data_IF_585917685388
#
_entry.id   IF_585917685388
#
_cell.length_a   1.000
_cell.length_b   1.000
_cell.length_c   1.000
_cell.angle_alpha   90.00
_cell.angle_beta   90.00
_cell.angle_gamma   90.00
#
_symmetry.space_group_name_H-M   'P 1'
#
loop_
_entity.id
_entity.type
_entity.pdbx_description
1 polymer ?
#
# COMPACT_ATOMS: atom_id res chain seq x y z
N UNK A 1 -22.48 -1.47 -5.80
CA UNK A 1 -22.12 -1.53 -6.97
C UNK A 1 -23.12 -2.14 -8.43
N UNK A 2 -23.97 -3.37 -8.35
CA UNK A 2 -24.82 -3.85 -9.26
C UNK A 2 -26.46 -3.87 -9.04
N UNK A 3 -26.84 -3.05 -7.73
CA UNK A 3 -27.72 -3.18 -6.95
C UNK A 3 -28.51 -1.53 -7.02
N UNK A 4 -29.40 -1.73 -6.82
CA UNK A 4 -30.42 -0.13 -6.84
C UNK A 4 -29.85 0.60 -5.66
N UNK A 5 -29.96 2.05 -6.64
CA UNK A 5 -29.36 2.86 -5.01
C UNK A 5 -29.91 3.09 -4.18
N UNK A 6 -31.53 2.72 -3.80
CA UNK A 6 -31.76 2.89 -2.57
C UNK A 6 -31.50 1.63 -1.43
N UNK A 7 -30.80 0.42 -2.37
CA UNK A 7 -30.43 -0.70 -1.79
C UNK A 7 -28.95 -0.99 -1.16
N UNK A 8 -28.02 0.07 -2.16
CA UNK A 8 -26.90 0.38 -1.79
C UNK A 8 -26.36 1.52 -0.80
N UNK A 9 -27.40 2.30 -0.60
CA UNK A 9 -27.35 3.43 0.63
C UNK A 9 -27.60 2.87 1.47
N UNK A 10 -28.92 2.10 1.81
CA UNK A 10 -28.90 1.45 3.04
C UNK A 10 -28.10 0.84 3.68
N UNK A 11 -27.66 0.00 2.64
CA UNK A 11 -26.03 -1.41 2.90
C UNK A 11 -25.37 -0.65 3.34
N UNK A 12 -25.11 0.85 2.96
CA UNK A 12 -23.58 1.35 3.23
C UNK A 12 -23.69 1.92 4.27
N UNK A 13 -24.85 2.66 4.76
CA UNK A 13 -25.67 3.30 6.15
C UNK A 13 -25.16 1.87 7.38
N UNK A 14 -26.02 1.10 6.66
CA UNK A 14 -25.61 -0.12 8.30
C UNK A 14 -24.38 -0.26 8.07
N UNK A 15 -23.29 -0.20 7.68
CA UNK A 15 -21.79 -0.40 7.88
C UNK A 15 -21.27 0.75 8.20
N UNK A 16 -21.27 1.79 8.57
CA UNK A 16 -21.02 3.34 8.69
C UNK A 16 -20.19 3.41 7.47
N UNK A 17 -20.17 2.95 6.28
CA UNK A 17 -19.89 3.35 4.92
C UNK A 17 -19.87 4.68 4.64
N UNK A 18 -21.01 5.36 5.35
CA UNK A 18 -21.62 6.40 4.06
C UNK A 18 -21.76 7.79 5.51
N UNK A 19 -21.37 9.06 5.63
CA UNK A 19 -21.52 9.77 6.07
C UNK A 19 -23.43 10.55 5.69
N UNK A 20 -23.48 11.32 6.78
CA UNK A 20 -25.00 12.14 6.90
C UNK A 20 -24.88 13.30 5.31
N UNK A 21 -23.38 13.56 5.10
CA UNK A 21 -23.20 14.39 4.06
C UNK A 21 -22.88 14.02 2.29
N UNK A 22 -22.64 12.72 2.69
CA UNK A 22 -22.11 11.60 1.42
C UNK A 22 -23.16 11.60 0.71
N UNK A 23 -23.07 11.26 -0.64
CA UNK A 23 -23.88 11.08 -1.87
C UNK A 23 -23.57 9.85 -2.33
N UNK A 24 -24.89 9.53 -2.90
CA UNK A 24 -25.04 8.32 -4.34
C UNK A 24 -24.79 8.90 -5.28
N UNK A 25 -23.71 7.97 -6.54
CA UNK A 25 -23.48 8.68 -7.30
C UNK A 25 -24.08 7.38 -8.43
N UNK A 26 -24.38 7.58 -9.46
CA UNK A 26 -25.14 6.38 -10.47
C UNK A 26 -24.77 6.65 -11.72
N UNK A 27 -24.42 5.20 -12.26
CA UNK A 27 -24.00 5.08 -13.72
C UNK A 27 -24.07 6.42 -15.11
N UNK A 28 -25.70 6.37 -14.74
CA UNK A 28 -26.51 6.92 -15.52
C UNK A 28 -25.95 8.78 -15.62
N UNK A 29 -25.83 8.93 -14.16
CA UNK A 29 -25.27 10.29 -13.57
C UNK A 29 -23.37 10.61 -14.22
N UNK A 30 -22.86 9.26 -13.55
CA UNK A 30 -21.22 9.33 -14.28
C UNK A 30 -21.18 9.28 -15.92
N UNK A 31 -22.26 8.99 -16.30
CA UNK A 31 -22.51 9.02 -17.97
C UNK A 31 -22.41 10.22 -18.33
N UNK A 32 -22.67 11.90 -17.67
CA UNK A 32 -23.25 13.09 -18.04
C UNK A 32 -21.53 13.90 -17.43
N UNK A 33 -20.93 13.34 -16.64
CA UNK A 33 -19.73 13.92 -15.79
C UNK A 33 -18.83 13.60 -17.04
N UNK A 34 -18.10 14.41 -16.73
CA UNK A 34 -16.51 14.53 -17.26
C UNK A 34 -15.84 14.13 -16.45
N UNK A 35 -14.87 13.26 -16.78
CA UNK A 35 -13.28 12.82 -15.90
C UNK A 35 -12.91 13.66 -15.12
N UNK A 36 -12.81 15.01 -15.50
CA UNK A 36 -11.66 16.35 -14.33
C UNK A 36 -12.94 16.50 -13.12
N UNK A 37 -14.37 16.62 -13.98
CA UNK A 37 -15.54 16.75 -12.81
C UNK A 37 -15.80 15.73 -11.85
N UNK A 38 -15.25 14.40 -12.35
CA UNK A 38 -15.34 13.48 -11.48
C UNK A 38 -14.39 12.96 -10.05
N UNK A 39 -13.13 13.60 -10.71
CA UNK A 39 -11.41 13.43 -9.81
C UNK A 39 -11.91 14.84 -8.98
N UNK A 40 -12.63 16.24 -9.30
CA UNK A 40 -12.68 17.09 -8.26
C UNK A 40 -13.63 16.68 -7.39
N UNK A 41 -14.72 16.21 -7.31
CA UNK A 41 -16.45 15.79 -6.48
C UNK A 41 -15.81 14.09 -6.10
N UNK A 42 -15.01 13.43 -6.22
CA UNK A 42 -14.94 12.15 -6.06
C UNK A 42 -15.75 11.71 -4.71
N UNK A 43 -14.28 12.21 -3.69
CA UNK A 43 -14.45 12.86 -1.93
C UNK A 43 -16.01 12.63 -1.41
N UNK A 44 -16.88 13.57 -2.57
CA UNK A 44 -18.31 13.64 -1.88
C UNK A 44 -19.25 12.21 -1.83
N UNK A 45 -19.00 11.45 -3.03
CA UNK A 45 -19.97 9.90 -3.33
C UNK A 45 -18.90 8.71 -2.62
N UNK A 46 -19.47 8.17 -1.29
CA UNK A 46 -19.43 6.83 -0.62
C UNK A 46 -20.10 5.63 -1.64
N UNK A 47 -20.95 5.97 -2.28
CA UNK A 47 -21.48 4.68 -2.88
C UNK A 47 -22.04 5.08 -4.14
N UNK A 48 -21.56 4.38 -5.35
CA UNK A 48 -21.70 3.85 -6.57
C UNK A 48 -22.53 2.90 -7.05
N UNK A 49 -23.55 3.55 -7.40
CA UNK A 49 -24.79 1.97 -7.95
C UNK A 49 -25.01 2.20 -9.35
N UNK A 50 -24.94 0.51 -10.00
CA UNK A 50 -25.74 0.76 -11.26
C UNK A 50 -24.16 1.33 -12.13
N UNK A 51 -23.01 0.94 -11.91
CA UNK A 51 -22.05 1.24 -12.51
C UNK A 51 -21.65 0.42 -13.84
N UNK A 52 -20.87 0.70 -14.67
CA UNK A 52 -20.35 -0.42 -15.79
C UNK A 52 -19.27 -1.04 -15.46
N UNK A 53 -18.41 -1.41 -15.97
CA UNK A 53 -17.01 -1.80 -16.11
C UNK A 53 -16.26 -0.48 -16.34
N UNK A 54 -16.35 0.31 -17.25
CA UNK A 54 -15.68 1.56 -17.59
C UNK A 54 -15.61 2.35 -16.25
N UNK A 55 -17.20 2.78 -15.96
CA UNK A 55 -17.43 3.92 -14.65
C UNK A 55 -16.11 3.15 -13.76
N UNK A 56 -16.04 1.80 -13.04
CA UNK A 56 -15.25 1.23 -12.03
C UNK A 56 -13.77 1.89 -12.61
N UNK A 57 -13.18 2.10 -13.63
CA UNK A 57 -12.12 2.36 -14.00
C UNK A 57 -12.17 3.71 -13.68
N UNK A 58 -12.85 4.26 -14.11
CA UNK A 58 -13.39 5.96 -14.01
C UNK A 58 -12.74 6.33 -12.18
N UNK A 59 -13.45 5.82 -11.36
CA UNK A 59 -13.49 5.77 -10.63
C UNK A 59 -12.41 5.21 -9.97
N UNK A 60 -11.63 4.25 -10.01
CA UNK A 60 -10.13 3.74 -9.88
C UNK A 60 -9.09 5.19 -10.14
N UNK A 61 -9.24 5.69 -11.24
CA UNK A 61 -8.75 6.84 -11.87
C UNK A 61 -8.53 8.32 -11.27
N UNK A 62 -10.17 8.48 -10.94
CA UNK A 62 -10.44 9.62 -9.62
C UNK A 62 -9.77 9.26 -8.93
N UNK A 63 -9.91 8.45 -7.76
CA UNK A 63 -9.10 8.25 -6.42
C UNK A 63 -7.16 8.28 -6.54
N UNK A 64 -6.79 7.51 -7.80
CA UNK A 64 -5.56 7.61 -8.00
C UNK A 64 -4.86 9.09 -8.33
N UNK A 65 -5.66 9.90 -9.12
CA UNK A 65 -5.36 11.27 -9.50
C UNK A 65 -5.23 12.49 -8.20
N UNK A 66 -6.12 11.96 -6.87
CA UNK A 66 -5.98 12.78 -5.97
C UNK A 66 -4.69 12.24 -4.94
N UNK A 67 -4.15 11.45 -5.60
CA UNK A 67 -2.80 10.75 -4.84
C UNK A 67 -3.07 9.65 -3.29
N UNK A 68 -4.51 9.19 -3.92
CA UNK A 68 -4.63 7.41 -2.95
C UNK A 68 -4.31 6.62 -3.75
N UNK A 69 -3.69 5.37 -2.91
CA UNK A 69 -3.51 4.26 -3.44
C UNK A 69 -5.02 3.49 -3.37
N UNK A 70 -5.22 2.67 -4.33
CA UNK A 70 -6.62 2.40 -4.56
C UNK A 70 -6.45 0.24 -4.27
N UNK A 71 -7.25 0.09 -3.63
CA UNK A 71 -7.68 -1.42 -3.60
C UNK A 71 -9.08 -1.42 -4.66
N UNK A 72 -9.35 -2.37 -5.70
CA UNK A 72 -10.65 -2.68 -6.19
C UNK A 72 -10.65 -4.40 -5.60
N UNK A 73 -11.83 -4.56 -5.36
CA UNK A 73 -12.83 -5.92 -5.55
C UNK A 73 -13.37 -6.18 -6.10
N UNK A 74 -13.34 -7.57 -6.58
CA UNK A 74 -13.90 -7.98 -7.64
C UNK A 74 -14.26 -9.18 -7.77
N UNK A 75 -15.15 -9.73 -8.51
CA UNK A 75 -15.67 -11.41 -8.57
C UNK A 75 -16.01 -11.76 -10.36
N UNK A 76 -15.88 -10.94 -11.01
CA UNK A 76 -16.60 -11.12 -12.27
C UNK A 76 -15.73 -11.13 -13.45
N UNK A 77 -15.79 -11.01 -14.98
CA UNK A 77 -15.35 -10.82 -15.68
C UNK A 77 -15.56 -9.21 -16.24
N UNK A 78 -16.46 -8.52 -15.87
CA UNK A 78 -16.63 -6.91 -16.22
C UNK A 78 -15.74 -6.46 -14.75
N UNK A 79 -15.42 -6.73 -13.68
CA UNK A 79 -14.40 -5.93 -13.03
C UNK A 79 -12.40 -6.31 -13.39
N UNK A 80 -12.41 -7.52 -14.21
CA UNK A 80 -10.67 -7.46 -14.88
C UNK A 80 -10.01 -6.39 -15.11
N UNK A 81 -10.90 -5.09 -16.02
CA UNK A 81 -10.13 -4.10 -16.08
C UNK A 81 -10.34 -3.05 -14.79
N UNK A 82 -10.92 -3.06 -13.97
CA UNK A 82 -11.27 -1.79 -12.67
C UNK A 82 -9.64 -2.78 -11.84
N UNK A 83 -9.73 -4.05 -11.67
CA UNK A 83 -8.69 -4.58 -10.90
C UNK A 83 -7.40 -4.60 -11.42
N UNK A 84 -7.07 -4.61 -12.74
CA UNK A 84 -5.99 -4.27 -13.52
C UNK A 84 -5.59 -2.97 -12.87
N UNK A 85 -6.52 -1.92 -13.23
CA UNK A 85 -5.82 -0.34 -13.22
C UNK A 85 -6.25 -0.05 -11.84
N UNK A 86 -6.85 -0.60 -10.78
CA UNK A 86 -6.36 -0.54 -9.71
C UNK A 86 -4.87 -0.33 -8.70
N UNK A 87 -4.07 0.13 -7.87
CA UNK A 87 -3.16 -0.10 -7.19
C UNK A 87 -2.58 -1.69 -6.83
N UNK A 88 -3.75 -2.06 -6.46
CA UNK A 88 -3.88 -3.42 -5.53
C UNK A 88 -5.32 -4.02 -6.63
N UNK A 89 -4.90 -4.83 -7.40
CA UNK A 89 -6.04 -5.51 -7.39
C UNK A 89 -6.53 -7.19 -6.73
N UNK A 90 -8.01 -7.01 -6.11
CA UNK A 90 -7.87 -8.16 -5.20
C UNK A 90 -9.69 -8.97 -5.93
N UNK A 91 -9.06 -10.23 -6.40
CA UNK A 91 -10.47 -11.30 -6.82
C UNK A 91 -10.49 -11.94 -5.76
N UNK A 92 -11.65 -12.31 -5.73
CA UNK A 92 -12.54 -13.44 -5.16
C UNK A 92 -11.66 -14.79 -5.17
N UNK A 93 -11.53 -15.48 -4.22
CA UNK A 93 -11.03 -17.05 -4.86
C UNK A 93 -11.92 -18.14 -5.02
N UNK A 94 -13.32 -18.20 -4.32
CA UNK A 94 -14.13 -18.99 -4.38
C UNK A 94 -15.15 -18.21 -5.49
N UNK A 95 -15.37 -17.53 -5.33
CA UNK A 95 -16.68 -16.57 -6.28
C UNK A 95 -16.20 -16.41 -7.35
N UNK A 96 -14.86 -16.46 -7.21
CA UNK A 96 -14.21 -15.27 -8.48
C UNK A 96 -13.93 -15.90 -9.34
N UNK A 97 -14.10 -15.54 -11.10
CA UNK A 97 -13.80 -16.07 -12.61
C UNK A 97 -12.42 -16.15 -12.44
N UNK A 98 -11.89 -16.78 -13.26
CA UNK A 98 -10.69 -17.14 -13.31
C UNK A 98 -9.98 -15.69 -14.46
N UNK A 99 -11.39 -15.35 -15.15
CA UNK A 99 -10.31 -13.83 -15.45
C UNK A 99 -10.24 -12.51 -14.81
N UNK A 100 -11.19 -12.48 -13.98
CA UNK A 100 -11.10 -11.68 -12.44
C UNK A 100 -9.78 -11.91 -11.50
N UNK A 101 -8.79 -13.55 -11.60
CA UNK A 101 -8.30 -14.03 -10.71
C UNK A 101 -6.42 -13.47 -11.15
N UNK A 102 -6.66 -13.85 -12.63
CA UNK A 102 -5.96 -13.60 -13.67
C UNK A 102 -5.53 -11.90 -13.84
N UNK A 103 -6.65 -11.05 -13.45
CA UNK A 103 -6.78 -9.83 -13.64
C UNK A 103 -5.51 -9.55 -12.25
N UNK A 104 -5.94 -10.15 -11.01
CA UNK A 104 -5.88 -9.56 -9.79
C UNK A 104 -4.54 -9.80 -9.30
N UNK A 105 -3.58 -8.80 -8.47
CA UNK A 105 -2.65 -8.96 -7.75
C UNK A 105 -2.48 -9.68 -6.73
N UNK A 106 -3.35 -9.90 -5.83
CA UNK A 106 -4.06 -10.72 -4.90
C UNK A 106 -5.39 -11.33 -5.16
N UNK A 107 -5.25 -12.95 -4.33
CA UNK A 107 -6.39 -13.46 -4.53
C UNK A 107 -6.84 -14.63 -2.97
N UNK A 108 -8.04 -13.56 -2.65
CA UNK A 108 -8.40 -13.69 -1.20
C UNK A 108 -9.12 -15.56 -1.33
N UNK A 109 -8.53 -16.34 -0.80
CA UNK A 109 -8.79 -17.67 -0.12
C UNK A 109 -10.41 -18.09 0.16
N UNK A 110 -10.44 -17.13 1.15
CA UNK A 110 -11.41 -16.95 1.63
C UNK A 110 -12.99 -16.49 1.87
N UNK A 111 -12.90 -15.51 0.52
CA UNK A 111 -13.69 -14.23 0.05
C UNK A 111 -14.31 -13.62 1.36
N UNK A 112 -13.43 -13.36 2.07
CA UNK A 112 -13.83 -12.39 3.30
C UNK A 112 -13.06 -10.96 2.91
N UNK A 113 -13.61 -9.99 3.26
CA UNK A 113 -13.35 -8.81 3.54
C UNK A 113 -12.41 -8.37 4.59
N UNK A 114 -12.50 -9.47 5.77
CA UNK A 114 -11.73 -9.06 6.79
C UNK A 114 -9.99 -9.24 6.31
N UNK A 115 -10.12 -10.42 5.45
CA UNK A 115 -8.48 -10.72 4.83
C UNK A 115 -7.78 -9.60 4.31
N UNK A 116 -8.82 -8.62 3.90
CA UNK A 116 -8.05 -7.50 3.28
C UNK A 116 -7.58 -6.75 4.25
N UNK A 117 -7.99 -6.57 5.15
CA UNK A 117 -7.38 -5.62 6.05
C UNK A 117 -6.43 -6.02 7.01
N UNK A 118 -6.44 -7.77 6.68
CA UNK A 118 -5.18 -8.23 7.67
C UNK A 118 -4.00 -8.12 6.79
N UNK A 119 -4.36 -8.11 5.51
CA UNK A 119 -2.76 -8.05 4.20
C UNK A 119 -2.69 -6.70 4.43
N UNK A 120 -3.58 -5.18 4.65
CA UNK A 120 -2.98 -3.98 5.18
C UNK A 120 -2.00 -3.77 6.48
N UNK A 121 -2.59 -4.43 7.38
CA UNK A 121 -1.72 -4.78 8.29
C UNK A 121 -0.40 -5.26 8.30
N UNK A 122 -0.40 -6.54 7.37
CA UNK A 122 1.14 -7.11 7.49
C UNK A 122 1.28 -6.73 6.59
N UNK A 123 0.90 -6.15 5.46
CA UNK A 123 1.82 -5.15 4.57
C UNK A 123 2.22 -3.88 4.97
N UNK A 124 2.18 -2.85 5.83
CA UNK A 124 2.50 -2.05 6.75
C UNK A 124 3.56 -2.69 7.36
N UNK A 125 3.28 -3.48 8.19
CA UNK A 125 4.38 -4.26 9.20
C UNK A 125 5.40 -4.53 8.35
N UNK A 126 5.56 -5.43 7.63
CA UNK A 126 6.58 -5.43 6.19
C UNK A 126 7.43 -4.61 5.89
N UNK A 127 6.69 -3.40 5.30
CA UNK A 127 7.56 -2.17 4.81
C UNK A 127 7.85 -1.27 6.33
N UNK A 128 7.47 -1.73 7.28
CA UNK A 128 8.17 -0.74 8.56
C UNK A 128 9.67 -1.66 9.30
N UNK A 129 9.72 -3.06 8.68
CA UNK A 129 10.56 -3.96 8.77
C UNK A 129 12.00 -4.02 8.25
N UNK A 130 10.81 -3.19 6.78
CA UNK A 130 12.28 -3.09 5.59
C UNK A 130 12.87 -1.86 5.94
N UNK A 131 12.38 -0.62 6.55
CA UNK A 131 12.88 0.29 6.80
C UNK A 131 13.98 0.24 7.87
N UNK A 132 12.96 -0.18 9.08
CA UNK A 132 14.35 -0.47 9.96
C UNK A 132 15.30 -1.14 9.51
N UNK A 133 15.28 -2.51 8.73
CA UNK A 133 16.75 -3.35 8.21
C UNK A 133 17.44 -1.98 7.44
N UNK A 134 17.33 -1.75 6.65
CA UNK A 134 18.05 -0.16 5.75
C UNK A 134 18.25 0.51 6.43
N UNK A 135 17.87 1.51 7.32
CA UNK A 135 18.48 1.79 8.47
C UNK A 135 19.26 1.56 9.00
N UNK A 136 19.44 0.38 9.66
CA UNK A 136 20.41 -0.57 10.31
C UNK A 136 21.63 -0.96 9.45
N UNK A 137 21.48 -1.05 7.86
CA UNK A 137 22.49 -1.51 7.10
C UNK A 137 23.50 -0.36 7.18
N UNK A 138 22.61 1.09 6.62
CA UNK A 138 23.21 1.77 6.26
C UNK A 138 23.86 2.95 7.55
N UNK A 139 23.55 3.13 8.60
CA UNK A 139 24.18 3.22 9.76
C UNK A 139 25.61 2.51 10.47
N UNK A 140 25.59 1.45 10.02
CA UNK A 140 26.54 0.27 10.03
C UNK A 140 27.81 0.29 8.84
N UNK A 141 27.28 1.03 7.62
CA UNK A 141 27.95 1.08 6.79
C UNK A 141 28.89 2.26 6.73
N UNK A 142 27.92 3.57 7.03
CA UNK A 142 28.48 4.31 7.65
C UNK A 142 29.44 4.80 8.52
N UNK A 143 29.36 4.07 9.46
CA UNK A 143 30.01 3.75 10.56
C UNK A 143 31.24 3.57 10.12
N UNK A 144 31.71 2.30 9.55
CA UNK A 144 32.86 2.30 8.58
C UNK A 144 33.15 2.43 7.83
N UNK A 145 32.78 3.29 7.30
CA UNK A 145 33.38 4.60 6.39
C UNK A 145 34.17 5.48 7.27
N UNK A 146 33.39 5.86 8.35
CA UNK A 146 33.70 7.20 9.17
C UNK A 146 34.75 6.69 9.84
N UNK A 147 34.60 5.42 10.84
CA UNK A 147 35.96 5.00 11.51
C UNK A 147 37.40 4.63 10.58
N UNK A 148 37.10 4.21 9.38
CA UNK A 148 38.49 4.42 8.34
C UNK A 148 38.60 6.04 7.82
N UNK A 149 38.23 6.43 7.88
CA UNK A 149 38.46 7.84 7.40
C UNK A 149 38.91 8.89 8.46
N UNK A 150 38.30 8.62 9.48
CA UNK A 150 38.99 9.19 10.67
C UNK A 150 40.10 8.96 11.46
N UNK A 151 40.26 7.79 10.90
CA UNK A 151 41.68 6.87 11.05
C UNK A 151 42.83 7.51 10.14
N UNK A 152 42.74 7.75 8.69
CA UNK A 152 43.73 8.02 8.09
C UNK A 152 43.75 9.48 8.28
N UNK A 153 42.35 10.29 8.99
CA UNK A 153 43.25 11.97 9.02
C UNK A 153 43.89 12.21 10.49
N UNK A 154 43.90 11.33 11.26
CA UNK A 154 45.05 11.72 12.83
C UNK A 154 45.86 10.22 12.62
N UNK A 155 46.56 10.27 10.97
CA UNK A 155 47.43 9.39 10.98
C UNK A 155 48.08 7.74 11.84
N UNK A 156 46.29 7.11 12.35
CA UNK A 156 46.43 5.67 12.98
C UNK A 156 46.79 5.11 11.79
N UNK A 157 47.47 3.59 11.76
CA UNK A 157 47.16 2.64 10.73
C UNK A 157 45.76 2.27 10.74
N UNK A 158 45.55 1.51 9.33
CA UNK A 158 44.21 1.32 8.79
C UNK A 158 43.69 -0.07 10.11
N UNK A 159 42.65 0.68 10.52
CA UNK A 159 42.02 0.33 11.91
C UNK A 159 41.16 -1.80 11.06
N UNK A 160 40.95 -1.76 9.61
CA UNK A 160 40.10 -2.66 9.19
C UNK A 160 40.82 -2.83 7.86
N UNK A 161 41.35 -4.24 7.58
CA UNK A 161 41.17 -4.76 6.47
C UNK A 161 40.11 -5.12 5.64
N UNK A 162 40.61 -4.80 3.95
CA UNK A 162 39.20 -5.35 3.18
C UNK A 162 38.33 -6.55 3.45
N UNK A 163 39.46 -7.79 4.23
CA UNK A 163 38.76 -8.82 4.40
C UNK A 163 37.74 -8.51 5.67
N UNK A 164 37.90 -8.19 6.53
CA UNK A 164 37.76 -7.77 8.22
C UNK A 164 36.43 -7.52 7.99
N UNK A 165 36.27 -5.90 6.79
CA UNK A 165 35.07 -5.37 6.26
C UNK A 165 34.25 -6.38 5.73
N UNK A 166 34.57 -7.28 4.70
CA UNK A 166 34.19 -7.84 4.33
C UNK A 166 33.15 -9.08 5.27
N UNK A 167 34.16 -9.15 5.72
CA UNK A 167 33.42 -10.91 7.22
C UNK A 167 31.96 -9.33 8.15
N UNK A 168 32.29 -8.50 8.30
CA UNK A 168 31.68 -7.34 9.27
C UNK A 168 30.32 -7.75 8.44
N UNK A 169 30.33 -7.31 7.34
CA UNK A 169 29.50 -6.84 6.36
C UNK A 169 28.16 -8.03 6.15
N UNK A 170 29.06 -8.80 5.97
CA UNK A 170 28.75 -10.36 5.42
C UNK A 170 27.81 -11.05 6.57
N UNK A 171 29.15 -11.27 7.65
CA UNK A 171 28.28 -12.15 9.07
C UNK A 171 27.43 -11.36 10.05
N UNK A 172 28.12 -10.37 10.54
CA UNK A 172 27.87 -9.64 11.85
C UNK A 172 26.72 -8.71 11.42
N UNK A 173 26.06 -8.14 9.92
CA UNK A 173 25.44 -6.92 9.83
C UNK A 173 24.56 -7.74 9.35
N UNK A 174 24.30 -8.87 8.62
CA UNK A 174 23.38 -9.63 7.74
C UNK A 174 22.53 -10.25 9.03
N UNK A 175 22.77 -10.73 10.17
CA UNK A 175 22.24 -11.32 11.10
C UNK A 175 21.23 -10.70 11.85
N UNK A 176 21.81 -9.63 12.37
CA UNK A 176 20.65 -8.84 12.63
C UNK A 176 19.81 -8.35 11.24
N UNK A 177 20.25 -7.89 10.63
CA UNK A 177 19.58 -7.38 9.47
C UNK A 177 18.18 -8.28 9.08
N UNK A 178 18.84 -9.58 9.37
CA UNK A 178 17.70 -11.09 8.80
C UNK A 178 17.14 -10.45 9.98
N UNK A 179 17.09 -11.04 11.51
CA UNK A 179 16.04 -10.32 12.27
C UNK A 179 15.14 -9.46 12.57
N UNK A 180 15.87 -7.96 11.99
CA UNK A 180 14.90 -7.11 12.06
C UNK A 180 13.86 -7.21 11.02
N UNK A 181 14.06 -8.06 9.61
CA UNK A 181 13.36 -8.17 8.71
C UNK A 181 11.70 -9.20 8.79
N UNK A 182 12.50 -10.03 10.41
CA UNK A 182 10.95 -10.76 10.57
C UNK A 182 11.11 -10.37 11.95
N UNK A 183 10.66 -9.57 12.09
CA UNK A 183 10.25 -9.22 13.51
C UNK A 183 8.76 -8.60 14.03
N UNK A 184 8.30 -9.18 14.99
CA UNK A 184 6.73 -8.95 14.94
C UNK A 184 5.88 -7.81 14.20
N UNK A 185 4.97 -7.89 13.76
CA UNK A 185 4.22 -6.56 13.59
C UNK A 185 4.00 -5.58 14.68
N UNK A 186 4.09 -4.26 14.68
CA UNK A 186 4.04 -3.09 15.92
C UNK A 186 2.39 -3.18 16.33
N UNK A 187 2.23 -3.04 17.37
CA UNK A 187 0.23 -3.29 17.28
C UNK A 187 -0.67 -1.68 16.78
N UNK A 188 0.10 -0.81 17.34
CA UNK A 188 -0.24 0.51 16.72
C UNK A 188 -0.13 0.47 15.10
N UNK A 189 0.61 0.03 13.95
CA UNK A 189 0.76 -0.13 12.69
C UNK A 189 -0.30 0.34 11.74
N UNK A 190 -1.59 0.29 12.56
CA UNK A 190 -2.98 0.55 11.70
C UNK A 190 -3.68 1.84 12.57
N UNK A 191 -3.08 2.33 13.08
CA UNK A 191 -3.69 3.62 13.80
C UNK A 191 -2.95 4.89 13.22
N UNK A 192 -1.45 4.37 12.66
CA UNK A 192 -1.11 5.75 11.77
C UNK A 192 -1.85 5.98 9.67
N UNK A 193 -1.62 7.47 9.81
CA UNK A 193 -1.73 6.99 8.83
C UNK A 193 -1.50 6.66 7.06
N UNK A 194 -2.28 6.36 6.54
CA UNK A 194 -1.84 5.94 4.90
C UNK A 194 -0.40 6.34 4.81
N UNK A 195 0.69 6.09 4.06
CA UNK A 195 2.06 6.52 3.39
C UNK A 195 1.55 7.26 2.37
N UNK A 196 2.04 8.20 1.83
CA UNK A 196 1.68 9.15 0.31
C UNK A 196 2.66 7.99 -0.34
N UNK A 197 1.84 7.68 -2.24
CA UNK A 197 2.70 7.14 -2.59
C UNK A 197 4.36 7.46 -3.31
N UNK A 198 4.47 9.01 -2.94
CA UNK A 198 5.88 9.39 -3.60
C UNK A 198 6.12 9.64 -2.26
N UNK A 199 6.12 9.00 -0.78
CA UNK A 199 7.05 9.34 0.17
C UNK A 199 8.27 8.26 -0.26
N UNK A 200 9.41 9.24 0.52
CA UNK A 200 10.91 8.58 0.97
C UNK A 200 11.04 7.53 1.79
N UNK A 201 11.91 6.13 1.86
CA UNK A 201 11.67 5.03 2.53
C UNK A 201 12.44 6.31 3.95
N UNK A 202 13.16 7.05 3.51
CA UNK A 202 13.99 8.12 4.44
C UNK A 202 13.40 9.39 4.96
N UNK A 203 11.76 9.06 4.54
CA UNK A 203 10.73 10.26 5.19
C UNK A 203 10.83 9.69 7.02
N UNK A 204 10.25 11.09 7.71
CA UNK A 204 9.84 10.43 8.99
C UNK A 204 11.38 10.66 10.24
N UNK A 205 12.05 11.46 9.84
CA UNK A 205 13.40 12.07 10.09
C UNK A 205 14.30 10.75 10.37
N UNK A 206 14.51 9.39 9.41
CA UNK A 206 15.29 8.35 9.39
C UNK A 206 16.83 9.26 8.71
N UNK A 207 17.12 9.99 8.35
CA UNK A 207 18.12 10.91 7.50
C UNK A 207 18.84 11.26 8.81
N UNK A 208 18.22 11.69 9.61
CA UNK A 208 18.83 12.36 11.03
C UNK A 208 19.50 11.56 12.39
N UNK A 209 19.00 10.35 11.86
CA UNK A 209 19.47 9.05 12.98
C UNK A 209 20.59 8.41 12.26
N UNK A 210 20.70 8.54 11.69
CA UNK A 210 22.06 7.93 10.70
C UNK A 210 23.07 8.54 11.10
#
# INVERSE_FOLDING_TARGET
TGDHVATAVAIARQLDMMGPEDAALTGAEMDRMDQKELERDIYRYSVFARVSPEHKVRIVKAYQKRGEVVAMTGDGVNDAPALKTADIGCAMGIAGTDVAKAAADMVMTDDNFATIVEAVREGRGIYENIRKTIHFLISCNIGEILTVFVSFLIGLPLPLLAIQLLWINLVTDSLPALALGVEPIEKDVMEHPPKKQNESIFAGGMGYNI
#
